data_IF_363653656405
#
_entry.id   IF_363653656405
#
_cell.length_a   1.000
_cell.length_b   1.000
_cell.length_c   1.000
_cell.angle_alpha   90.00
_cell.angle_beta   90.00
_cell.angle_gamma   90.00
#
_symmetry.space_group_name_H-M   'P 1'
#
loop_
_entity.id
_entity.type
_entity.pdbx_description
1 polymer ?
#
# COMPACT_ATOMS: atom_id res chain seq x y z
N UNK A 1 -9.25 4.31 13.77
CA UNK A 1 -8.13 5.55 13.69
C UNK A 1 -7.62 5.21 12.69
N UNK A 2 -7.05 6.23 11.55
CA UNK A 2 -5.89 5.57 10.50
C UNK A 2 -4.42 5.47 11.50
N UNK A 3 -4.03 4.51 11.83
CA UNK A 3 -2.90 4.23 11.89
C UNK A 3 -1.41 4.69 11.18
N UNK A 4 -1.40 5.84 10.80
CA UNK A 4 -0.11 6.55 10.42
C UNK A 4 1.10 5.66 10.51
N UNK A 5 1.42 5.00 8.98
CA UNK A 5 2.75 4.63 9.13
C UNK A 5 3.87 5.21 9.33
N UNK A 6 4.38 5.25 10.56
CA UNK A 6 5.62 6.11 10.91
C UNK A 6 7.26 4.63 10.24
N UNK A 7 7.50 5.21 9.22
CA UNK A 7 8.86 4.88 8.52
C UNK A 7 9.81 6.01 8.82
N UNK A 8 11.11 4.05 9.02
CA UNK A 8 12.68 4.43 9.71
C UNK A 8 13.40 5.02 8.50
N UNK A 9 12.94 4.34 7.08
CA UNK A 9 14.23 4.89 5.95
C UNK A 9 14.09 6.80 5.92
N UNK A 10 15.41 7.04 4.98
CA UNK A 10 15.55 8.38 4.67
C UNK A 10 15.30 8.58 3.32
N UNK A 11 15.11 7.27 2.90
CA UNK A 11 14.95 7.70 1.50
C UNK A 11 13.29 7.53 1.19
N UNK A 12 12.90 7.78 -0.07
CA UNK A 12 11.51 8.13 -0.24
C UNK A 12 11.51 6.41 -1.10
N UNK A 13 12.64 5.70 -2.00
CA UNK A 13 12.28 4.26 -2.05
C UNK A 13 12.11 3.40 -0.78
N UNK A 14 13.14 3.91 0.30
CA UNK A 14 12.54 2.89 1.39
C UNK A 14 11.74 3.32 2.68
N UNK A 15 10.97 4.22 2.33
CA UNK A 15 9.63 4.63 2.58
C UNK A 15 8.87 3.91 2.38
N UNK A 16 8.97 4.01 0.88
CA UNK A 16 7.65 3.15 0.06
C UNK A 16 7.92 1.75 0.16
N UNK A 17 8.88 0.95 0.24
CA UNK A 17 8.96 -0.47 0.90
C UNK A 17 8.36 -0.65 2.42
N UNK A 18 8.72 0.03 2.78
CA UNK A 18 8.25 -0.05 4.53
C UNK A 18 6.92 -0.06 4.70
N UNK A 19 6.13 1.08 3.80
CA UNK A 19 4.56 1.04 4.32
C UNK A 19 4.09 -0.07 3.18
N UNK A 20 4.67 -0.59 2.06
CA UNK A 20 3.99 -1.96 1.46
C UNK A 20 4.30 -3.08 2.26
N UNK A 21 5.72 -3.26 2.63
CA UNK A 21 5.43 -4.39 4.07
C UNK A 21 4.60 -4.16 4.63
N UNK A 22 4.50 -2.86 5.47
CA UNK A 22 3.13 -3.04 6.77
C UNK A 22 1.98 -3.25 6.33
N UNK A 23 1.63 -2.63 4.81
CA UNK A 23 0.04 -2.60 4.59
C UNK A 23 0.27 -4.45 4.46
N UNK A 24 0.58 -5.00 3.37
CA UNK A 24 0.84 -6.23 3.16
C UNK A 24 0.88 -7.07 4.80
N UNK A 25 1.44 -7.19 5.64
CA UNK A 25 1.36 -7.70 6.86
C UNK A 25 -0.07 -7.13 7.54
N UNK A 26 -0.47 -6.38 7.34
CA UNK A 26 -1.99 -5.46 8.03
C UNK A 26 -3.44 -6.95 7.29
N UNK A 27 -2.75 -6.79 6.24
CA UNK A 27 -3.66 -7.75 5.17
C UNK A 27 -3.31 -9.38 5.90
N UNK A 28 -2.44 -9.31 5.83
CA UNK A 28 -1.69 -11.20 6.25
C UNK A 28 -2.49 -11.30 8.25
N UNK A 29 -2.97 -9.90 8.60
CA UNK A 29 -3.44 -9.99 10.18
C UNK A 29 -5.27 -10.21 9.79
N UNK A 30 -5.83 -10.78 8.39
CA UNK A 30 -7.09 -10.64 8.73
C UNK A 30 -6.74 -12.28 7.73
N UNK A 31 -8.34 -12.56 8.77
CA UNK A 31 -8.74 -14.23 8.46
C UNK A 31 -8.81 -14.60 6.62
N UNK A 32 -8.10 -15.72 6.68
CA UNK A 32 -7.64 -16.07 5.38
C UNK A 32 -8.91 -15.99 4.16
N UNK A 33 -9.92 -15.92 4.53
CA UNK A 33 -11.42 -16.07 4.13
C UNK A 33 -11.79 -14.62 3.35
N UNK A 34 -11.37 -13.47 4.31
CA UNK A 34 -11.33 -12.33 3.82
C UNK A 34 -10.39 -11.30 3.88
N UNK A 35 -9.40 -11.55 3.46
CA UNK A 35 -8.09 -11.13 3.23
C UNK A 35 -8.63 -10.89 1.59
N UNK A 36 -7.61 -9.40 1.60
CA UNK A 36 -8.26 -8.58 0.45
C UNK A 36 -7.02 -9.01 -0.54
N UNK A 37 -5.73 -9.32 -0.32
CA UNK A 37 -4.34 -9.07 -1.24
C UNK A 37 -4.03 -8.30 -1.86
N UNK A 38 -4.32 -7.23 -1.58
CA UNK A 38 -4.55 -5.76 -2.31
C UNK A 38 -2.97 -4.95 -2.74
N UNK A 39 -2.52 -5.93 -1.51
CA UNK A 39 -0.94 -5.65 -1.46
C UNK A 39 0.05 -6.72 -1.85
N UNK A 40 1.44 -6.88 -2.73
CA UNK A 40 2.28 -7.81 -2.29
C UNK A 40 3.69 -7.53 -2.93
N UNK A 41 4.55 -7.88 -1.84
CA UNK A 41 5.63 -7.52 -2.13
C UNK A 41 6.66 -9.21 -2.19
N UNK A 42 7.45 -8.61 -2.92
CA UNK A 42 8.46 -9.79 -3.70
C UNK A 42 9.86 -9.30 -3.77
N UNK A 43 10.51 -10.33 -3.07
CA UNK A 43 12.19 -9.89 -3.13
C UNK A 43 12.83 -10.61 -3.65
N UNK A 44 13.66 -10.40 -4.53
CA UNK A 44 14.16 -10.88 -5.74
C UNK A 44 15.60 -10.86 -4.85
N UNK A 45 16.27 -11.83 -4.75
CA UNK A 45 17.42 -11.95 -3.68
C UNK A 45 19.01 -11.71 -4.94
N UNK A 46 18.37 -13.06 -5.74
CA UNK A 46 19.56 -12.69 -6.87
C UNK A 46 19.47 -11.58 -8.04
N UNK A 47 18.52 -11.10 -7.90
CA UNK A 47 18.47 -9.47 -9.10
C UNK A 47 18.57 -8.69 -8.18
N UNK A 48 18.80 -8.67 -6.74
CA UNK A 48 18.64 -7.47 -5.87
C UNK A 48 17.58 -6.48 -5.83
N UNK A 49 16.46 -7.19 -6.57
CA UNK A 49 15.21 -6.04 -6.46
C UNK A 49 13.93 -6.51 -5.55
N UNK A 50 13.01 -5.35 -5.27
CA UNK A 50 12.23 -5.66 -4.77
C UNK A 50 10.85 -4.61 -5.92
N UNK A 51 9.87 -5.65 -6.31
CA UNK A 51 9.10 -5.63 -6.47
C UNK A 51 7.84 -5.18 -5.68
N UNK A 52 6.72 -4.28 -5.66
CA UNK A 52 5.82 -4.24 -5.00
C UNK A 52 4.36 -3.86 -5.88
N UNK A 53 3.23 -4.63 -5.59
CA UNK A 53 2.08 -4.85 -6.40
C UNK A 53 0.96 -4.51 -5.73
N UNK A 54 0.15 -2.73 -5.46
CA UNK A 54 -0.78 -2.58 -5.00
C UNK A 54 -1.87 -1.97 -5.74
N UNK A 55 -3.11 -2.70 -4.96
CA UNK A 55 -4.37 -2.48 -6.45
C UNK A 55 -5.48 -2.56 -5.02
N UNK A 56 -5.75 -0.82 -4.68
CA UNK A 56 -6.80 -0.87 -4.09
C UNK A 56 -8.15 -0.52 -4.07
N UNK A 57 -8.97 -0.38 -3.47
CA UNK A 57 -10.36 0.31 -4.14
C UNK A 57 -10.45 1.84 -3.93
N UNK A 58 -10.71 2.54 -4.84
CA UNK A 58 -10.14 3.76 -4.76
C UNK A 58 -11.68 4.69 -5.69
N UNK A 59 -11.65 6.01 -5.00
CA UNK A 59 -13.29 6.59 -5.64
C UNK A 59 -12.28 7.65 -6.84
N UNK A 60 -12.74 8.04 -7.94
CA UNK A 60 -12.13 9.22 -8.68
C UNK A 60 -13.30 10.18 -8.71
N UNK A 61 -12.84 11.45 -8.80
CA UNK A 61 -13.53 12.88 -9.06
C UNK A 61 -12.51 13.92 -9.62
N UNK A 62 -13.39 14.42 -10.02
CA UNK A 62 -12.53 15.72 -11.25
C UNK A 62 -13.13 17.19 -10.48
N UNK A 63 -11.32 17.77 -9.88
CA UNK A 63 -11.94 19.09 -8.83
C UNK A 63 -12.19 20.36 -9.43
N UNK A 64 -12.28 21.14 -8.88
CA UNK A 64 -12.94 23.05 -9.64
C UNK A 64 -11.59 22.82 -11.08
N UNK A 65 -10.94 22.13 -10.72
CA UNK A 65 -9.39 23.32 -12.03
C UNK A 65 -9.44 22.18 -12.62
N UNK A 66 -10.18 20.89 -12.97
CA UNK A 66 -10.46 19.76 -14.27
C UNK A 66 -9.66 18.46 -13.91
N UNK A 67 -9.48 18.56 -13.12
CA UNK A 67 -8.02 17.64 -12.32
C UNK A 67 -8.59 16.39 -11.60
N UNK A 68 -8.19 15.41 -12.36
CA UNK A 68 -8.77 13.92 -11.68
C UNK A 68 -7.80 13.41 -10.13
N UNK A 69 -9.14 13.51 -9.14
CA UNK A 69 -8.47 13.02 -7.55
C UNK A 69 -9.01 11.53 -7.58
N UNK A 70 -7.81 10.87 -6.93
CA UNK A 70 -8.16 9.53 -6.46
C UNK A 70 -8.22 9.80 -5.12
N UNK A 71 -9.22 9.07 -4.49
CA UNK A 71 -9.07 8.94 -3.08
C UNK A 71 -9.33 7.57 -2.65
N UNK A 72 -8.09 6.82 -2.08
CA UNK A 72 -8.51 5.77 -1.67
C UNK A 72 -9.73 5.14 -0.69
N UNK A 73 -10.02 4.35 -0.94
CA UNK A 73 -11.44 4.03 0.25
C UNK A 73 -10.15 3.01 1.28
N UNK A 74 -10.44 3.10 2.74
CA UNK A 74 -9.81 2.46 3.93
C UNK A 74 -10.85 1.52 3.67
N UNK A 75 -9.50 -0.20 3.67
CA UNK A 75 -9.96 -1.66 3.38
C UNK A 75 -9.32 -1.91 4.87
N UNK A 76 -8.31 -1.24 5.38
CA UNK A 76 -7.53 -1.95 6.40
C UNK A 76 -7.84 -1.82 8.12
N UNK A 77 -7.82 -2.30 8.99
CA UNK A 77 -8.88 -2.11 9.97
C UNK A 77 -7.68 -1.01 11.03
#
# INVERSE_FOLDING_TARGET
MVNSVQTTATTLEGQLWEVAVRAQVAELAIAPEDRPNNVTTTIDTENQTVAVTFTAPATFSVNASGALVASPTPYLP
#
